data_IF_529229015498
#
_entry.id   IF_529229015498
#
_cell.length_a   1.000
_cell.length_b   1.000
_cell.length_c   1.000
_cell.angle_alpha   90.00
_cell.angle_beta   90.00
_cell.angle_gamma   90.00
#
_symmetry.space_group_name_H-M   'P 1'
#
loop_
_entity.id
_entity.type
_entity.pdbx_description
1 polymer ?
#
# COMPACT_ATOMS: atom_id res chain seq x y z
N UNK A 1 31.74 2.30 -10.82
CA UNK A 1 30.23 2.04 -10.91
C UNK A 1 29.69 2.87 -9.80
N UNK A 2 28.51 3.47 -10.01
CA UNK A 2 27.72 4.43 -9.77
C UNK A 2 26.74 3.58 -8.72
N UNK A 3 26.74 3.66 -7.74
CA UNK A 3 25.91 3.34 -6.49
C UNK A 3 24.04 4.24 -6.85
N UNK A 4 23.35 3.04 -7.53
CA UNK A 4 22.19 3.51 -7.55
C UNK A 4 21.46 3.86 -5.79
N UNK A 5 20.96 5.12 -6.37
CA UNK A 5 20.31 5.64 -5.25
C UNK A 5 19.07 4.61 -4.74
N UNK A 6 19.03 3.74 -4.04
CA UNK A 6 17.95 2.85 -3.76
C UNK A 6 16.67 3.67 -3.54
N UNK A 7 15.33 3.45 -4.21
CA UNK A 7 14.26 3.94 -4.23
C UNK A 7 13.57 3.34 -3.05
N UNK A 8 13.88 4.32 -1.87
CA UNK A 8 13.31 3.82 -0.67
C UNK A 8 11.59 4.37 -0.27
N UNK A 9 10.74 3.75 -0.60
CA UNK A 9 9.34 3.58 0.46
C UNK A 9 9.20 4.25 1.45
N UNK A 10 8.67 5.16 2.07
CA UNK A 10 8.27 5.66 3.35
C UNK A 10 6.58 5.94 3.33
N UNK A 11 5.93 4.59 4.10
CA UNK A 11 4.50 4.41 4.18
C UNK A 11 4.11 4.65 5.73
N UNK A 12 3.04 4.73 6.13
CA UNK A 12 2.35 4.79 7.89
C UNK A 12 0.42 4.09 6.73
N UNK A 13 -0.02 2.99 7.50
CA UNK A 13 -1.19 2.79 6.99
C UNK A 13 -2.41 3.42 8.88
N UNK A 14 -3.24 3.41 8.28
CA UNK A 14 -4.25 4.30 9.51
C UNK A 14 -5.48 3.53 9.54
N UNK A 15 -6.34 3.53 10.38
CA UNK A 15 -7.35 2.27 10.49
C UNK A 15 -8.40 3.57 10.30
N UNK A 16 -9.50 3.62 8.94
CA UNK A 16 -10.62 4.08 8.86
C UNK A 16 -11.62 3.65 9.71
N UNK A 17 -12.16 4.19 10.75
CA UNK A 17 -13.64 3.32 11.40
C UNK A 17 -14.93 4.31 11.01
N UNK A 18 -14.11 5.61 10.34
CA UNK A 18 -15.77 6.65 9.55
C UNK A 18 -14.93 6.62 8.07
N UNK A 19 -15.66 6.02 7.03
CA UNK A 19 -15.50 6.14 5.74
C UNK A 19 -16.16 7.37 5.36
N UNK A 20 -17.21 7.81 5.33
CA UNK A 20 -18.09 8.91 5.54
C UNK A 20 -17.44 10.00 5.96
N UNK A 21 -16.89 10.07 7.11
CA UNK A 21 -15.55 11.13 7.90
C UNK A 21 -14.95 11.83 6.62
N UNK A 22 -13.68 10.59 6.27
CA UNK A 22 -12.92 10.58 5.72
C UNK A 22 -12.89 10.96 4.46
N UNK A 23 -13.92 10.85 3.82
CA UNK A 23 -14.56 11.23 2.30
C UNK A 23 -14.91 12.93 2.73
N UNK A 24 -15.27 13.39 3.76
CA UNK A 24 -15.80 14.85 3.73
C UNK A 24 -14.15 15.56 3.58
N UNK A 25 -13.52 15.11 4.31
CA UNK A 25 -12.20 15.54 5.04
C UNK A 25 -11.08 15.63 3.67
N UNK A 26 -11.30 14.34 2.66
CA UNK A 26 -10.03 14.86 1.53
C UNK A 26 -10.87 15.77 0.66
N UNK A 27 -12.69 15.63 0.98
CA UNK A 27 -13.05 16.61 0.07
C UNK A 27 -12.69 18.25 0.35
N UNK A 28 -12.59 18.84 1.37
CA UNK A 28 -12.08 19.43 2.56
C UNK A 28 -10.33 20.50 1.99
N UNK A 29 -9.76 19.19 1.88
CA UNK A 29 -8.49 18.82 1.31
C UNK A 29 -7.78 19.16 0.44
N UNK A 30 -9.54 19.10 -0.86
CA UNK A 30 -9.35 19.15 -2.36
C UNK A 30 -8.54 17.76 -2.73
N UNK A 31 -8.63 16.67 -2.43
CA UNK A 31 -7.96 15.60 -2.87
C UNK A 31 -8.45 15.06 -4.03
N UNK A 32 -7.85 15.22 -5.40
CA UNK A 32 -8.21 14.41 -6.58
C UNK A 32 -8.05 13.22 -6.69
N UNK A 33 -8.90 12.39 -7.58
CA UNK A 33 -8.53 10.39 -7.62
C UNK A 33 -8.04 10.77 -8.63
N UNK A 34 -6.93 10.15 -8.31
CA UNK A 34 -5.74 10.34 -9.38
C UNK A 34 -6.47 8.44 -10.19
N UNK A 35 -6.67 7.46 -9.55
CA UNK A 35 -6.53 5.92 -9.63
C UNK A 35 -7.71 6.10 -9.27
N UNK A 36 -9.01 5.79 -9.99
CA UNK A 36 -10.57 5.30 -9.42
C UNK A 36 -9.83 3.86 -9.08
N UNK A 37 -10.99 3.78 -8.85
CA UNK A 37 -11.52 2.09 -7.33
C UNK A 37 -11.19 0.94 -8.88
N UNK A 38 -9.79 0.73 -8.41
CA UNK A 38 -9.56 -0.66 -8.86
C UNK A 38 -9.43 -1.86 -7.70
N UNK A 39 -9.91 -2.57 -8.29
CA UNK A 39 -9.77 -4.04 -7.55
C UNK A 39 -8.17 -4.79 -7.79
N UNK A 40 -7.57 -5.27 -6.81
CA UNK A 40 -6.21 -5.67 -6.38
C UNK A 40 -6.60 -7.21 -5.74
N UNK A 41 -5.57 -8.06 -7.11
CA UNK A 41 -5.36 -8.58 -6.53
C UNK A 41 -3.83 -9.35 -6.04
N UNK A 42 -3.42 -9.67 -4.81
CA UNK A 42 -1.55 -9.66 -4.80
C UNK A 42 -1.70 -11.06 -4.14
N UNK A 43 -0.68 -11.70 -4.62
CA UNK A 43 -0.20 -12.64 -4.36
C UNK A 43 1.38 -12.47 -4.08
N UNK A 44 1.95 -13.13 -2.44
CA UNK A 44 3.01 -13.15 -2.24
C UNK A 44 3.81 -14.41 -2.48
N UNK A 45 5.05 -14.75 -2.77
CA UNK A 45 6.06 -15.64 -3.33
C UNK A 45 6.81 -15.69 -2.19
N UNK A 46 7.41 -16.94 -1.83
CA UNK A 46 8.40 -17.50 -0.91
C UNK A 46 9.10 -19.02 -1.34
N UNK A 47 9.72 -18.90 -0.31
CA UNK A 47 10.49 -20.51 -0.44
C UNK A 47 9.45 -21.37 0.51
N UNK A 48 9.19 -22.82 0.11
CA UNK A 48 9.06 -23.55 1.07
C UNK A 48 9.37 -23.17 2.81
N UNK A 49 10.47 -22.94 2.76
CA UNK A 49 11.07 -22.21 4.46
C UNK A 49 10.78 -20.81 4.57
N UNK A 50 10.18 -20.35 3.66
CA UNK A 50 9.71 -19.14 4.16
C UNK A 50 11.45 -17.66 4.20
N UNK A 51 12.20 -18.26 3.56
CA UNK A 51 13.59 -17.67 3.55
C UNK A 51 13.63 -16.08 3.47
N UNK A 52 12.82 -15.73 2.11
CA UNK A 52 12.43 -14.14 1.71
C UNK A 52 11.93 -13.76 3.54
N UNK A 53 11.08 -14.09 3.56
CA UNK A 53 10.35 -13.46 4.98
C UNK A 53 11.41 -13.52 6.13
N UNK A 54 12.01 -14.13 6.55
CA UNK A 54 12.99 -14.58 7.46
C UNK A 54 14.05 -13.40 7.45
N UNK A 55 13.89 -13.22 5.94
CA UNK A 55 15.27 -12.20 5.94
C UNK A 55 14.38 -10.21 5.56
N UNK A 56 13.14 -10.23 5.90
CA UNK A 56 12.48 -9.04 6.02
C UNK A 56 12.17 -8.72 4.48
N UNK A 57 12.46 -9.94 3.92
CA UNK A 57 12.09 -9.33 2.02
C UNK A 57 10.40 -9.82 1.51
N UNK A 58 10.05 -9.39 0.35
CA UNK A 58 9.38 -10.27 -0.17
C UNK A 58 9.31 -9.93 -1.03
N UNK A 59 8.60 -10.82 -2.50
CA UNK A 59 8.22 -10.64 -3.97
C UNK A 59 6.64 -10.87 -3.60
N UNK A 60 6.21 -10.00 -4.56
CA UNK A 60 4.54 -9.76 -5.04
C UNK A 60 4.37 -10.11 -6.50
N UNK A 61 3.57 -10.83 -7.00
CA UNK A 61 2.44 -10.44 -8.03
C UNK A 61 1.01 -10.02 -7.76
N UNK A 62 0.84 -8.75 -8.34
CA UNK A 62 -0.19 -7.85 -8.39
C UNK A 62 -0.48 -8.10 -9.33
N UNK A 63 -1.85 -7.82 -9.49
CA UNK A 63 -3.18 -8.38 -10.92
C UNK A 63 -4.15 -6.74 -10.53
N UNK A 64 -4.41 -5.94 -11.14
CA UNK A 64 -5.02 -4.63 -11.63
C UNK A 64 -6.15 -4.70 -12.54
N UNK A 65 -7.51 -4.70 -11.62
CA UNK A 65 -8.87 -4.66 -12.70
C UNK A 65 -9.91 -3.43 -12.48
N UNK A 66 -10.19 -2.25 -12.97
CA UNK A 66 -10.95 -1.10 -13.05
C UNK A 66 -12.03 -2.07 -12.32
N UNK A 67 -12.82 -1.57 -11.15
CA UNK A 67 -13.97 -2.43 -10.51
C UNK A 67 -15.26 -1.83 -11.51
N UNK A 68 -15.13 -0.64 -12.17
CA UNK A 68 -16.35 -0.07 -12.67
C UNK A 68 -16.54 -0.42 -14.21
N UNK A 69 -17.78 -1.37 -14.15
CA UNK A 69 -18.18 -2.06 -15.69
C UNK A 69 -17.91 -1.12 -16.80
N UNK A 70 -18.07 0.52 -16.96
CA UNK A 70 -17.77 0.91 -17.56
C UNK A 70 -16.07 0.96 -18.35
N UNK A 71 -15.56 1.47 -17.34
CA UNK A 71 -14.05 1.73 -17.44
C UNK A 71 -13.53 0.13 -17.94
N UNK A 72 -14.00 -1.19 -17.69
CA UNK A 72 -13.80 -2.23 -18.04
C UNK A 72 -14.46 -2.47 -20.00
N UNK A 73 -15.12 -1.75 -19.81
CA UNK A 73 -15.81 -1.84 -21.26
C UNK A 73 -14.57 -0.71 -22.67
N UNK A 74 -14.15 -0.02 -22.37
CA UNK A 74 -13.26 0.79 -22.60
C UNK A 74 -11.55 0.62 -22.93
N UNK A 75 -11.54 -0.97 -22.19
CA UNK A 75 -10.13 -1.26 -21.82
C UNK A 75 -9.73 -2.57 -22.77
N UNK A 76 -9.49 -2.72 -23.96
CA UNK A 76 -9.36 -3.73 -24.49
C UNK A 76 -7.74 -4.34 -24.50
N UNK A 77 -7.23 -3.99 -23.25
CA UNK A 77 -6.15 -4.52 -22.94
C UNK A 77 -6.05 -5.80 -21.61
N UNK A 78 -5.61 -6.37 -21.39
CA UNK A 78 -5.26 -7.62 -20.32
C UNK A 78 -5.00 -6.68 -18.80
N UNK A 79 -5.31 -7.23 -17.81
CA UNK A 79 -5.15 -6.87 -16.61
C UNK A 79 -4.02 -6.16 -15.89
N UNK A 80 -3.56 -5.21 -15.80
CA UNK A 80 -2.02 -5.15 -15.76
C UNK A 80 -1.74 -5.60 -14.12
N UNK A 81 -0.34 -6.46 -14.82
CA UNK A 81 0.48 -6.97 -13.75
C UNK A 81 1.82 -6.23 -13.38
N UNK A 82 1.83 -6.44 -12.28
CA UNK A 82 3.31 -5.82 -11.73
C UNK A 82 3.76 -6.72 -10.58
N UNK A 83 5.07 -6.85 -10.73
CA UNK A 83 6.03 -7.88 -9.99
C UNK A 83 6.93 -6.48 -8.97
N UNK A 84 6.67 -6.51 -7.58
CA UNK A 84 7.27 -6.10 -6.55
C UNK A 84 8.05 -6.75 -6.25
N UNK A 85 9.63 -6.46 -5.95
CA UNK A 85 10.33 -6.63 -4.74
C UNK A 85 10.14 -5.97 -3.74
N UNK A 86 10.27 -6.07 -2.08
CA UNK A 86 10.62 -5.33 -1.38
C UNK A 86 11.86 -5.73 0.07
N UNK A 87 12.91 -4.89 0.10
CA UNK A 87 14.06 -5.31 0.46
C UNK A 87 13.73 -5.25 1.93
N UNK A 88 14.67 -5.93 3.07
CA UNK A 88 14.15 -5.51 4.32
C UNK A 88 14.61 -4.51 5.19
N UNK A 89 13.84 -4.07 6.25
CA UNK A 89 13.86 -2.83 6.57
C UNK A 89 15.24 -2.44 7.04
N UNK A 90 15.42 -1.06 6.56
CA UNK A 90 17.32 -0.39 6.44
C UNK A 90 17.88 -0.87 8.03
N UNK A 91 18.96 -1.39 8.22
CA UNK A 91 19.69 -1.72 9.81
C UNK A 91 19.87 -0.12 10.11
N UNK A 92 19.34 -0.26 11.79
CA UNK A 92 19.58 0.64 12.38
C UNK A 92 21.21 1.22 12.37
N UNK A 93 21.92 2.68 11.90
CA UNK A 93 23.05 3.07 11.29
C UNK A 93 22.79 3.59 9.65
N UNK A 94 22.16 2.78 9.17
CA UNK A 94 22.34 3.30 7.52
C UNK A 94 21.40 4.86 7.43
N UNK A 95 21.71 6.07 7.16
CA UNK A 95 22.02 7.37 6.90
C UNK A 95 20.79 7.91 6.83
N UNK A 96 19.40 7.26 7.72
CA UNK A 96 18.15 7.63 7.79
C UNK A 96 18.67 9.22 9.27
N UNK A 97 19.66 9.46 9.05
CA UNK A 97 19.79 10.52 10.47
C UNK A 97 18.95 11.90 10.59
N UNK A 98 18.19 12.21 8.82
CA UNK A 98 17.45 13.11 8.60
C UNK A 98 16.05 12.79 9.23
N UNK A 99 15.74 12.04 9.59
CA UNK A 99 14.19 11.49 9.77
C UNK A 99 14.14 11.20 11.42
N UNK A 100 14.53 10.90 12.28
CA UNK A 100 14.71 10.81 13.65
C UNK A 100 15.69 11.33 14.18
N UNK A 101 14.69 12.40 14.82
CA UNK A 101 15.67 13.01 16.43
C UNK A 101 15.09 12.19 17.66
N UNK A 102 15.36 11.68 18.35
CA UNK A 102 15.31 11.18 19.51
C UNK A 102 15.20 9.29 19.97
N UNK A 103 15.65 8.90 20.12
CA UNK A 103 15.38 7.62 20.98
C UNK A 103 15.07 6.13 20.48
N UNK A 104 15.57 5.03 20.66
CA UNK A 104 15.62 3.85 20.41
C UNK A 104 14.26 3.05 20.16
N UNK A 105 13.05 4.20 19.89
CA UNK A 105 11.87 3.59 19.89
C UNK A 105 11.91 3.00 18.37
N UNK A 106 11.03 2.21 17.77
CA UNK A 106 10.42 1.21 16.73
C UNK A 106 9.90 2.72 15.83
N UNK A 107 10.65 2.40 14.81
CA UNK A 107 10.35 3.57 13.68
C UNK A 107 8.56 3.84 13.40
N UNK A 108 8.12 5.00 13.43
CA UNK A 108 7.14 5.59 13.07
C UNK A 108 6.29 5.46 11.82
N UNK A 109 7.30 4.93 10.80
CA UNK A 109 7.43 4.89 9.63
C UNK A 109 7.95 3.40 8.80
N UNK A 110 6.91 2.76 8.42
CA UNK A 110 7.79 1.73 7.33
C UNK A 110 8.26 2.08 6.58
N UNK A 111 9.73 1.90 6.05
CA UNK A 111 10.79 2.00 5.35
C UNK A 111 11.52 1.37 4.57
N UNK A 112 11.37 1.04 3.30
CA UNK A 112 12.29 -0.25 2.78
C UNK A 112 12.38 0.18 1.35
N UNK A 113 12.95 -0.44 0.68
CA UNK A 113 13.68 -0.15 -0.84
C UNK A 113 12.90 -1.25 -1.42
N UNK A 114 12.03 -0.41 -2.36
CA UNK A 114 10.98 -0.87 -3.10
C UNK A 114 11.54 -1.34 -5.28
N UNK A 115 11.51 -1.96 -5.78
CA UNK A 115 11.62 -2.43 -7.17
C UNK A 115 10.72 -3.31 -7.58
N UNK A 116 9.42 -2.41 -8.26
CA UNK A 116 8.58 -2.26 -8.89
C UNK A 116 8.54 -2.86 -10.80
N UNK A 117 8.25 -3.70 -11.10
CA UNK A 117 8.07 -3.50 -12.67
C UNK A 117 6.85 -4.06 -13.16
N UNK A 118 5.91 -3.03 -14.48
CA UNK A 118 4.75 -3.97 -15.23
C UNK A 118 5.39 -5.38 -16.16
N UNK A 119 4.77 -6.25 -15.72
CA UNK A 119 5.17 -7.55 -16.61
C UNK A 119 3.51 -7.72 -17.01
N UNK A 120 3.80 -8.37 -18.41
CA UNK A 120 2.95 -8.51 -19.29
C UNK A 120 1.57 -9.64 -19.32
N UNK A 121 1.95 -10.28 -18.73
CA UNK A 121 1.30 -11.51 -17.76
C UNK A 121 1.84 -11.81 -16.59
N UNK A 122 0.97 -11.76 -15.60
CA UNK A 122 0.99 -12.22 -14.11
C UNK A 122 1.30 -13.73 -13.72
N UNK A 123 0.21 -14.76 -14.93
CA UNK A 123 0.67 -15.83 -14.31
C UNK A 123 1.51 -16.76 -15.03
N UNK A 124 2.23 -16.26 -15.96
CA UNK A 124 3.41 -16.49 -16.48
C UNK A 124 5.09 -15.94 -16.22
N UNK A 125 5.20 -15.50 -14.98
CA UNK A 125 5.40 -14.53 -14.37
C UNK A 125 5.45 -15.07 -13.18
N UNK A 126 4.49 -15.77 -12.45
CA UNK A 126 4.02 -17.18 -11.76
C UNK A 126 4.61 -17.95 -11.76
N UNK A 127 4.65 -18.29 -12.93
CA UNK A 127 5.27 -19.86 -13.24
C UNK A 127 7.00 -19.93 -13.28
N UNK A 128 7.55 -18.30 -13.82
CA UNK A 128 8.85 -18.75 -13.63
C UNK A 128 9.41 -18.22 -12.12
N UNK A 129 8.91 -17.58 -11.08
CA UNK A 129 8.84 -18.06 -10.06
C UNK A 129 8.68 -18.92 -9.11
N UNK A 130 7.93 -19.92 -9.75
CA UNK A 130 7.63 -21.58 -9.33
C UNK A 130 9.10 -22.50 -9.69
N UNK A 131 9.65 -22.16 -11.32
CA UNK A 131 10.48 -22.52 -11.37
C UNK A 131 12.02 -22.32 -10.90
N UNK A 132 12.13 -21.50 -10.52
CA UNK A 132 13.21 -20.33 -9.04
C UNK A 132 12.85 -21.05 -8.06
N UNK A 133 11.89 -22.01 -7.42
CA UNK A 133 11.99 -22.50 -6.52
C UNK A 133 11.06 -21.71 -5.18
N UNK A 134 10.51 -20.67 -6.04
CA UNK A 134 9.21 -19.87 -5.09
C UNK A 134 8.10 -20.04 -4.85
N UNK A 135 7.10 -20.88 -4.10
CA UNK A 135 5.66 -21.25 -3.93
C UNK A 135 4.98 -19.78 -3.43
N UNK A 136 3.56 -19.70 -4.02
CA UNK A 136 2.33 -18.94 -3.68
C UNK A 136 2.30 -19.07 -1.70
N UNK A 137 2.49 -18.30 -0.95
CA UNK A 137 2.53 -18.13 0.34
C UNK A 137 1.65 -17.57 0.84
N UNK A 138 0.36 -16.68 0.26
CA UNK A 138 -0.01 -16.09 0.95
C UNK A 138 -1.08 -14.90 -0.54
N UNK A 139 -2.02 -14.91 -0.60
CA UNK A 139 -3.01 -14.22 -1.03
C UNK A 139 -3.58 -12.78 -0.92
N UNK A 140 -3.98 -12.05 -0.69
CA UNK A 140 -5.00 -10.94 -0.31
C UNK A 140 -5.48 -9.73 -1.61
N UNK A 141 -6.41 -9.86 -1.52
CA UNK A 141 -7.21 -9.30 -2.17
C UNK A 141 -7.69 -7.64 -1.60
N UNK A 142 -7.54 -6.10 -2.38
CA UNK A 142 -8.33 -5.23 -1.83
C UNK A 142 -8.68 -4.57 -3.07
N UNK A 143 -9.99 -3.40 -2.75
CA UNK A 143 -9.95 -2.01 -3.58
C UNK A 143 -9.59 -1.26 -3.25
N UNK A 144 -8.73 -0.48 -3.99
CA UNK A 144 -7.88 0.91 -3.96
C UNK A 144 -8.05 2.09 -4.70
N UNK A 145 -8.60 2.97 -4.35
CA UNK A 145 -8.51 4.41 -4.61
C UNK A 145 -7.70 5.58 -4.60
N UNK A 146 -6.73 5.74 -5.18
CA UNK A 146 -5.39 6.18 -5.29
C UNK A 146 -6.07 7.96 -5.51
N UNK A 147 -5.21 9.07 -4.50
CA UNK A 147 -5.76 10.19 -4.61
C UNK A 147 -4.48 10.91 -4.66
N UNK A 148 -4.55 12.29 -4.72
CA UNK A 148 -3.59 13.54 -4.58
C UNK A 148 -4.14 14.34 -4.54
N UNK A 149 -3.09 15.31 -3.34
CA UNK A 149 -3.42 16.32 -3.12
C UNK A 149 -2.70 17.68 -4.23
N UNK A 150 -3.25 18.77 -4.35
CA UNK A 150 -3.34 20.13 -5.54
C UNK A 150 -2.40 20.88 -4.32
N UNK A 151 -1.25 21.34 -4.70
CA UNK A 151 -0.59 22.57 -4.48
C UNK A 151 -1.21 23.55 -5.11
N UNK A 152 -2.35 24.12 -5.49
CA UNK A 152 -2.29 25.34 -6.09
C UNK A 152 -3.53 26.18 -4.92
N UNK A 153 -2.92 27.64 -4.35
CA UNK A 153 -3.85 28.27 -3.86
C UNK A 153 -3.85 28.10 -2.51
N UNK A 154 -3.05 28.81 -1.25
CA UNK A 154 -3.58 28.24 -0.10
C UNK A 154 -2.71 27.05 0.84
N UNK A 155 -1.88 26.84 0.08
CA UNK A 155 -1.46 25.35 -0.42
C UNK A 155 -0.51 24.60 1.07
N UNK A 156 -0.74 23.92 0.82
CA UNK A 156 -0.11 22.90 2.11
C UNK A 156 1.67 23.01 1.93
N UNK A 157 1.79 23.14 0.82
CA UNK A 157 3.09 23.19 0.35
C UNK A 157 3.60 24.73 0.08
N UNK A 158 5.10 24.73 0.35
CA UNK A 158 6.13 25.64 0.44
C UNK A 158 6.16 25.85 -1.01
N UNK A 159 6.67 26.89 -1.77
CA UNK A 159 6.96 27.37 -2.73
C UNK A 159 8.79 26.79 -3.15
N UNK A 160 9.05 26.62 -1.82
CA UNK A 160 10.53 26.80 -2.11
C UNK A 160 11.08 24.99 -2.05
N UNK A 161 9.87 24.05 -2.24
CA UNK A 161 11.01 22.71 -1.81
C UNK A 161 11.10 22.21 -3.36
N UNK A 162 11.97 22.28 -4.28
CA UNK A 162 12.39 21.84 -4.95
C UNK A 162 12.49 19.98 -5.26
N UNK A 163 12.17 19.80 -4.38
CA UNK A 163 11.62 17.70 -4.59
C UNK A 163 10.08 17.68 -3.94
N UNK A 164 9.48 18.34 -4.91
CA UNK A 164 8.13 17.71 -4.23
C UNK A 164 7.85 16.34 -4.86
N UNK A 165 8.16 15.40 -3.91
CA UNK A 165 7.75 13.98 -3.62
C UNK A 165 6.27 13.78 -3.34
N UNK A 166 5.41 14.38 -4.47
CA UNK A 166 4.13 13.71 -4.31
C UNK A 166 3.15 13.02 -3.31
N UNK A 167 2.59 13.26 -2.01
CA UNK A 167 2.12 12.56 -1.26
C UNK A 167 1.48 11.26 -1.94
N UNK A 168 1.19 10.18 -1.71
CA UNK A 168 0.22 9.18 -2.65
C UNK A 168 -0.74 9.28 -0.88
N UNK A 169 -2.12 9.33 -1.34
CA UNK A 169 -3.03 9.15 -0.50
C UNK A 169 -3.90 7.63 -1.50
N UNK A 170 -3.78 6.72 -0.59
CA UNK A 170 -4.41 4.99 -0.92
C UNK A 170 -5.20 5.14 0.33
N UNK A 171 -6.96 5.42 -0.63
CA UNK A 171 -7.79 3.88 0.30
C UNK A 171 -8.28 3.18 -0.10
N UNK A 172 -8.03 1.91 0.74
CA UNK A 172 -7.99 0.37 0.96
C UNK A 172 -8.68 -0.04 1.21
N UNK A 173 -9.97 -0.52 1.05
CA UNK A 173 -11.13 -1.33 1.54
C UNK A 173 -10.56 -2.90 1.22
N UNK A 174 -10.50 -3.41 2.34
CA UNK A 174 -10.09 -5.07 2.61
C UNK A 174 -10.94 -5.98 3.35
N UNK A 175 -10.67 -6.94 3.07
CA UNK A 175 -11.66 -8.21 3.94
C UNK A 175 -11.91 -7.53 5.29
N UNK A 176 -10.74 -6.92 6.15
CA UNK A 176 -10.74 -7.18 7.43
C UNK A 176 -11.39 -5.17 7.96
N UNK A 177 -11.05 -4.87 6.93
CA UNK A 177 -12.02 -3.19 6.94
C UNK A 177 -11.40 -1.90 6.10
N UNK A 178 -11.72 -1.19 6.29
CA UNK A 178 -10.84 0.06 5.36
C UNK A 178 -9.52 0.45 6.28
N UNK A 179 -8.83 1.01 5.44
CA UNK A 179 -7.49 1.30 5.84
C UNK A 179 -6.86 3.40 4.54
N UNK A 180 -6.50 3.87 5.24
CA UNK A 180 -5.46 4.56 4.42
C UNK A 180 -4.56 4.24 4.67
N UNK A 181 -3.36 4.54 3.90
CA UNK A 181 -2.02 4.56 3.55
C UNK A 181 -1.86 6.06 2.96
N UNK A 182 -0.63 6.49 3.53
CA UNK A 182 -0.04 7.84 2.92
C UNK A 182 1.95 7.13 2.75
N UNK A 183 2.09 7.51 1.58
CA UNK A 183 3.34 7.56 1.34
C UNK A 183 4.16 9.06 0.77
N UNK A 184 4.48 9.07 1.40
CA UNK A 184 5.96 10.34 1.03
C UNK A 184 7.11 10.60 2.30
N UNK A 185 7.26 11.97 2.17
CA UNK A 185 8.17 12.09 3.23
C UNK A 185 7.66 12.13 4.75
N UNK A 186 8.13 11.65 5.81
CA UNK A 186 7.53 12.27 7.35
C UNK A 186 7.19 13.32 7.50
N UNK A 187 7.74 14.21 6.89
CA UNK A 187 6.58 15.33 7.30
C UNK A 187 5.81 15.28 6.41
N UNK A 188 5.47 15.32 5.37
CA UNK A 188 4.18 15.18 4.45
C UNK A 188 3.38 14.26 4.86
N UNK A 189 3.73 13.24 5.68
CA UNK A 189 2.92 12.12 5.89
C UNK A 189 2.02 12.93 7.51
N UNK A 190 3.25 12.87 8.39
CA UNK A 190 2.67 13.49 9.43
C UNK A 190 1.61 14.70 9.53
N UNK A 191 1.90 15.75 8.29
CA UNK A 191 0.84 16.40 8.40
C UNK A 191 -0.52 16.39 7.37
N UNK A 192 -0.47 15.59 6.75
CA UNK A 192 -1.67 15.17 6.29
C UNK A 192 -1.62 13.87 6.76
N UNK A 193 -1.53 13.37 7.56
CA UNK A 193 -2.50 12.36 8.96
C UNK A 193 -3.02 13.29 9.86
N UNK A 194 -2.32 14.27 10.35
CA UNK A 194 -3.13 15.68 11.17
C UNK A 194 -4.54 16.14 10.64
N UNK A 195 -4.24 16.35 9.33
CA UNK A 195 -5.73 17.15 8.88
C UNK A 195 -6.85 16.50 8.64
N UNK A 196 -6.29 15.35 8.26
CA UNK A 196 -7.30 13.96 8.11
C UNK A 196 -7.92 13.50 9.48
N UNK A 197 -7.00 13.88 10.95
CA UNK A 197 -8.22 14.05 11.89
C UNK A 197 -7.08 12.71 13.01
N UNK A 198 -5.97 12.33 12.45
CA UNK A 198 -4.98 11.45 13.10
C UNK A 198 -3.83 11.58 13.73
N UNK A 199 -3.56 11.42 14.74
CA UNK A 199 -1.84 11.53 15.71
C UNK A 199 -1.18 10.07 15.05
N UNK A 200 -0.19 10.29 15.79
CA UNK A 200 1.37 9.51 15.56
C UNK A 200 0.99 8.14 16.31
N UNK A 201 -0.02 8.07 17.41
CA UNK A 201 -0.79 6.93 17.75
C UNK A 201 -1.57 6.11 16.97
N UNK A 202 -2.07 6.23 15.65
CA UNK A 202 -2.68 5.89 14.97
C UNK A 202 -1.70 5.01 13.93
N UNK A 203 -0.66 5.37 13.97
CA UNK A 203 0.14 5.11 13.07
C UNK A 203 0.34 3.46 13.13
N UNK A 204 0.37 2.69 12.32
CA UNK A 204 0.54 1.16 11.70
C UNK A 204 1.58 0.68 10.36
N UNK A 205 2.94 0.62 11.23
CA UNK A 205 3.71 0.13 10.23
C UNK A 205 3.58 -1.45 9.62
N UNK A 206 2.27 -2.34 10.22
CA UNK A 206 1.89 -3.42 10.04
C UNK A 206 2.09 -3.79 8.44
N UNK A 207 2.31 -5.41 7.87
CA UNK A 207 1.62 -5.72 6.48
C UNK A 207 0.67 -6.12 6.92
N UNK A 208 -0.68 -6.21 5.80
CA UNK A 208 -1.89 -6.34 5.41
C UNK A 208 -1.80 -7.65 5.84
N UNK A 209 -0.82 -8.51 5.57
CA UNK A 209 -0.48 -10.32 6.15
C UNK A 209 -0.53 -10.08 7.66
N UNK A 210 0.15 -9.45 8.18
CA UNK A 210 0.20 -9.25 9.75
C UNK A 210 -0.81 -9.39 10.56
N UNK A 211 -1.66 -8.07 9.89
CA UNK A 211 -3.06 -7.65 10.38
C UNK A 211 -4.27 -8.34 10.37
N UNK A 212 -4.29 -9.31 9.00
CA UNK A 212 -5.29 -10.57 8.66
C UNK A 212 -4.84 -11.47 9.71
N UNK A 213 -3.79 -12.14 10.21
CA UNK A 213 -2.97 -12.90 10.89
C UNK A 213 -3.80 -11.98 12.59
N UNK A 214 -3.52 -11.17 12.92
CA UNK A 214 -3.91 -10.36 14.02
C UNK A 214 -5.45 -10.24 14.26
N UNK A 215 -6.08 -10.21 13.27
CA UNK A 215 -7.70 -10.21 12.97
C UNK A 215 -8.55 -11.42 12.84
N UNK A 216 -7.67 -12.63 12.88
CA UNK A 216 -8.00 -14.12 12.39
C UNK A 216 -7.82 -14.90 13.98
N UNK A 217 -7.11 -13.67 15.02
CA UNK A 217 -6.74 -14.71 16.22
C UNK A 217 -8.00 -14.26 17.01
N UNK A 218 -7.85 -12.95 16.59
CA UNK A 218 -9.21 -11.88 17.51
C UNK A 218 -10.37 -12.76 17.28
N UNK A 219 -10.39 -13.08 16.46
CA UNK A 219 -11.71 -13.34 15.59
C UNK A 219 -11.96 -15.21 15.90
N UNK A 220 -10.68 -15.72 16.10
CA UNK A 220 -11.53 -17.22 16.81
C UNK A 220 -10.65 -18.17 15.50
N UNK A 221 -10.62 -17.65 14.11
CA UNK A 221 -10.41 -18.52 13.30
C UNK A 221 -8.66 -18.67 12.55
N UNK A 222 -8.76 -19.66 11.87
CA UNK A 222 -7.29 -20.68 11.21
C UNK A 222 -7.08 -19.00 10.27
N UNK A 223 -5.97 -18.46 10.49
CA UNK A 223 -5.40 -17.43 9.01
C UNK A 223 -5.28 -18.51 7.55
N UNK A 224 -5.55 -17.91 6.81
CA UNK A 224 -5.37 -18.70 5.40
C UNK A 224 -5.57 -17.45 4.02
N UNK A 225 -6.31 -17.34 3.07
CA UNK A 225 -6.04 -16.60 2.46
C UNK A 225 -6.87 -15.09 2.28
N UNK A 226 -6.64 -13.39 2.61
CA UNK A 226 -7.53 -12.67 3.06
C UNK A 226 -8.36 -12.21 1.82
N UNK A 227 -9.61 -12.69 1.44
CA UNK A 227 -10.14 -13.15 0.75
C UNK A 227 -11.60 -12.55 0.57
N UNK A 228 -12.21 -11.41 -0.17
CA UNK A 228 -13.87 -11.10 0.14
C UNK A 228 -14.24 -12.52 -0.26
N UNK A 229 -15.35 -12.29 0.46
CA UNK A 229 -16.49 -13.16 0.21
C UNK A 229 -17.03 -13.39 -1.26
N UNK A 230 -16.93 -14.47 -2.00
CA UNK A 230 -17.88 -14.45 -3.08
C UNK A 230 -18.95 -13.57 -3.52
N UNK A 231 -19.95 -13.75 -2.55
CA UNK A 231 -20.71 -12.41 -3.26
C UNK A 231 -21.17 -11.02 -2.25
N UNK A 232 -19.41 -10.45 -1.97
CA UNK A 232 -19.46 -9.39 -1.81
C UNK A 232 -18.36 -8.63 -3.15
N UNK A 233 -17.79 -9.54 -3.63
CA UNK A 233 -17.37 -9.04 -5.07
C UNK A 233 -17.29 -7.52 -6.00
N UNK A 234 -18.87 -7.22 -5.78
CA UNK A 234 -19.65 -6.70 -6.82
C UNK A 234 -20.26 -5.74 -6.66
N UNK A 235 -20.81 -5.54 -4.93
CA UNK A 235 -21.72 -4.68 -4.99
C UNK A 235 -21.72 -3.40 -3.63
N UNK A 236 -20.91 -3.71 -2.67
CA UNK A 236 -21.27 -3.11 -1.08
C UNK A 236 -20.46 -2.10 -0.56
N UNK A 237 -19.44 -1.34 -1.54
CA UNK A 237 -18.72 -0.31 -1.20
C UNK A 237 -18.56 1.36 -1.61
N UNK A 238 -19.42 1.25 -2.66
CA UNK A 238 -19.95 2.30 -3.16
C UNK A 238 -19.28 3.79 -2.63
N UNK A 239 -18.43 3.39 -1.34
CA UNK A 239 -17.60 4.85 -0.74
C UNK A 239 -16.83 5.60 -1.16
N UNK A 240 -16.34 4.99 -2.04
CA UNK A 240 -15.05 5.49 -2.90
C UNK A 240 -15.57 5.67 -4.23
N UNK A 241 -15.67 6.50 -5.17
CA UNK A 241 -15.33 6.44 -6.74
C UNK A 241 -14.01 5.63 -7.29
#
# INVERSE_FOLDING_TARGET
MGTRKANLEIEIKLRVTDVRALRRRLMQLRARVVTPRTYESNTLYDTPKKDLARRGQLIRIRTEQPSSPAARKTRTQSPKALLTYKGPPPKSGTSIRQVNDESRSKSRYKVREEIEIAVSDGEQMGRILGALGLCPLFRYEKFRTTYAISTRAGSIWSPNEKSVRRLKIEVDVTPIGTFLELEGTPSSIDRVARLLGYSHSDYITQTYGALYIAHSRLHGYKPTNMLFPPTKKLHDHALFP
#
